data_IF_510148728226
#
_entry.id   IF_510148728226
#
_cell.length_a   1.000
_cell.length_b   1.000
_cell.length_c   1.000
_cell.angle_alpha   90.00
_cell.angle_beta   90.00
_cell.angle_gamma   90.00
#
_symmetry.space_group_name_H-M   'P 1'
#
loop_
_entity.id
_entity.type
_entity.pdbx_description
1 polymer ?
#
# COMPACT_ATOMS: atom_id res chain seq x y z
N UNK A 1 29.06 56.60 19.07
CA UNK A 1 28.69 55.78 17.77
C UNK A 1 27.28 55.66 17.75
N UNK A 2 26.76 57.17 16.38
CA UNK A 2 25.12 56.76 16.50
C UNK A 2 25.18 56.00 15.31
N UNK A 3 24.10 54.84 15.82
CA UNK A 3 23.61 53.58 14.70
C UNK A 3 22.46 54.63 14.33
N UNK A 4 22.21 54.93 12.94
CA UNK A 4 21.10 55.17 12.23
C UNK A 4 20.26 54.22 11.96
N UNK A 5 19.04 54.33 12.72
CA UNK A 5 18.45 53.09 12.33
C UNK A 5 17.65 53.66 10.81
N UNK A 6 18.43 52.88 9.65
CA UNK A 6 17.32 52.90 8.67
C UNK A 6 16.02 51.88 9.04
N UNK A 7 15.40 53.15 8.64
CA UNK A 7 13.48 52.41 8.56
C UNK A 7 13.87 52.00 7.00
N UNK A 8 13.06 50.37 6.92
CA UNK A 8 12.69 50.52 5.46
C UNK A 8 11.72 51.13 5.10
N UNK A 9 11.94 51.34 3.63
CA UNK A 9 10.80 52.27 2.74
C UNK A 9 9.98 51.76 2.09
N UNK A 10 8.87 52.36 1.75
CA UNK A 10 7.29 52.10 1.66
C UNK A 10 7.44 50.97 0.05
N UNK A 11 8.29 51.58 -0.77
CA UNK A 11 8.57 50.28 -2.03
C UNK A 11 9.39 49.17 -1.38
N UNK A 12 10.20 48.98 -0.36
CA UNK A 12 10.63 47.62 0.16
C UNK A 12 9.61 46.68 0.69
N UNK A 13 8.74 47.90 1.26
CA UNK A 13 7.16 47.11 2.02
C UNK A 13 6.28 46.38 0.69
N UNK A 14 6.33 47.05 -0.05
CA UNK A 14 5.53 46.78 -1.05
C UNK A 14 6.06 45.69 -1.83
N UNK A 15 7.37 45.36 -1.99
CA UNK A 15 7.94 44.40 -3.05
C UNK A 15 7.74 43.15 -2.15
N UNK A 16 7.97 43.15 -1.08
CA UNK A 16 7.98 41.76 0.16
C UNK A 16 6.90 41.61 0.16
N UNK A 17 5.76 42.41 0.60
CA UNK A 17 4.18 41.72 0.27
C UNK A 17 3.39 41.05 -0.96
N UNK A 18 3.86 42.05 -2.29
CA UNK A 18 3.51 40.73 -3.50
C UNK A 18 4.56 39.43 -3.71
N UNK A 19 5.87 39.65 -3.48
CA UNK A 19 6.75 38.28 -3.24
C UNK A 19 6.12 37.40 -1.85
N UNK A 20 5.61 38.05 -1.41
CA UNK A 20 5.05 36.67 -0.04
C UNK A 20 3.94 36.46 -0.71
N UNK A 21 2.75 37.33 -1.56
CA UNK A 21 1.43 36.63 -2.20
C UNK A 21 1.70 35.69 -3.19
N UNK A 22 2.78 35.73 -4.07
CA UNK A 22 3.05 35.13 -4.77
C UNK A 22 3.52 33.45 -4.19
N UNK A 23 4.35 33.68 -3.50
CA UNK A 23 4.70 32.25 -2.48
C UNK A 23 3.52 31.66 -1.75
N UNK A 24 2.34 32.55 -1.44
CA UNK A 24 1.67 31.48 -0.45
C UNK A 24 0.42 31.51 -1.86
N UNK A 25 0.05 31.94 -2.52
CA UNK A 25 -0.58 31.05 -3.63
C UNK A 25 -0.18 29.73 -4.32
N UNK A 26 1.84 29.85 -4.45
CA UNK A 26 1.78 28.91 -5.31
C UNK A 26 1.94 27.51 -4.18
N UNK A 27 1.93 27.79 -2.91
CA UNK A 27 2.04 26.74 -1.85
C UNK A 27 0.62 26.11 -1.68
N UNK A 28 -0.06 26.92 -1.77
CA UNK A 28 -1.84 26.52 -1.31
C UNK A 28 -2.32 25.84 -2.60
N UNK A 29 -1.47 26.05 -3.73
CA UNK A 29 -2.34 25.32 -5.14
C UNK A 29 -1.50 24.03 -4.88
N UNK A 30 -0.32 23.53 -3.76
CA UNK A 30 0.02 22.19 -4.13
C UNK A 30 -0.90 21.14 -2.90
N UNK A 31 -1.39 21.62 -1.66
CA UNK A 31 -1.99 21.38 -0.60
C UNK A 31 -3.12 20.18 -0.88
N UNK A 32 -4.10 20.50 -2.24
CA UNK A 32 -5.04 19.36 -2.46
C UNK A 32 -4.19 18.03 -3.22
N UNK A 33 -3.39 18.18 -3.79
CA UNK A 33 -2.37 17.39 -4.50
C UNK A 33 -2.58 16.32 -3.75
N UNK A 34 -1.60 16.82 -2.11
CA UNK A 34 -0.72 16.20 -1.39
C UNK A 34 -2.00 15.27 -0.45
N UNK A 35 -3.27 15.87 -0.16
CA UNK A 35 -3.96 15.27 0.56
C UNK A 35 -4.37 13.65 -0.05
N UNK A 36 -4.85 14.11 -1.19
CA UNK A 36 -5.04 13.18 -2.63
C UNK A 36 -4.36 11.90 -1.93
N UNK A 37 -3.09 12.17 -2.28
CA UNK A 37 -1.62 11.15 -2.53
C UNK A 37 -1.53 10.43 -1.34
N UNK A 38 -1.72 11.74 0.09
CA UNK A 38 -1.86 10.54 1.22
C UNK A 38 -2.69 9.73 1.21
N UNK A 39 -4.21 9.66 1.26
CA UNK A 39 -5.37 9.03 1.00
C UNK A 39 -4.96 7.82 0.49
N UNK A 40 -4.70 7.36 -0.91
CA UNK A 40 -4.15 6.67 -2.14
C UNK A 40 -3.27 6.10 -1.38
N UNK A 41 -2.23 6.20 -0.69
CA UNK A 41 -0.76 5.65 -0.14
C UNK A 41 -1.74 4.85 0.86
N UNK A 42 -3.14 5.35 1.97
CA UNK A 42 -3.04 4.69 2.52
C UNK A 42 -3.52 3.70 2.43
N UNK A 43 -4.78 3.87 1.15
CA UNK A 43 -5.13 2.63 0.96
C UNK A 43 -4.59 1.15 0.54
N UNK A 44 -3.15 2.19 -0.12
CA UNK A 44 -2.64 0.93 -0.52
C UNK A 44 -1.66 0.07 0.25
N UNK A 45 -1.41 0.94 1.50
CA UNK A 45 -0.92 0.16 2.90
C UNK A 45 -1.50 -0.85 3.54
N UNK A 46 -3.05 -0.77 3.28
CA UNK A 46 -3.92 -1.08 3.97
C UNK A 46 -3.98 -2.90 3.50
N UNK A 47 -4.53 -2.60 2.38
CA UNK A 47 -4.45 -3.93 1.16
C UNK A 47 -3.49 -5.01 1.07
N UNK A 48 -2.02 -3.98 1.33
CA UNK A 48 -1.16 -4.29 1.70
C UNK A 48 -0.87 -5.29 3.09
N UNK A 49 -0.80 -4.97 4.14
CA UNK A 49 -0.99 -5.17 5.55
C UNK A 49 -1.91 -6.69 5.18
N UNK A 50 -3.58 -6.49 4.56
CA UNK A 50 -3.82 -7.49 4.93
C UNK A 50 -3.73 -8.57 3.83
N UNK A 51 -2.97 -8.56 2.64
CA UNK A 51 -2.59 -9.48 1.81
C UNK A 51 -1.31 -10.26 2.67
N UNK A 52 -0.48 -9.60 3.45
CA UNK A 52 0.64 -9.72 4.21
C UNK A 52 0.14 -10.82 5.33
N UNK A 53 -0.21 -10.28 6.09
CA UNK A 53 -1.82 -10.98 6.63
C UNK A 53 -1.59 -12.57 6.62
N UNK A 54 -2.28 -12.54 5.23
CA UNK A 54 -3.18 -13.62 4.43
C UNK A 54 -2.16 -15.06 3.96
N UNK A 55 -0.53 -14.12 3.77
CA UNK A 55 0.29 -14.80 3.39
C UNK A 55 1.27 -15.81 4.67
N UNK A 56 1.08 -14.76 5.75
CA UNK A 56 1.52 -14.96 6.96
C UNK A 56 0.84 -16.62 7.73
N UNK A 57 -0.29 -16.25 7.66
CA UNK A 57 -1.07 -17.06 8.17
C UNK A 57 -1.06 -18.87 7.02
N UNK A 58 -1.38 -18.30 5.74
CA UNK A 58 -1.10 -19.41 4.50
C UNK A 58 0.48 -19.96 4.73
N UNK A 59 1.04 -19.35 5.23
CA UNK A 59 2.79 -19.90 5.44
C UNK A 59 2.37 -21.18 6.50
N UNK A 60 1.98 -20.38 8.05
CA UNK A 60 1.99 -21.38 8.75
C UNK A 60 0.77 -22.59 8.50
N UNK A 61 0.11 -22.10 7.66
CA UNK A 61 -1.10 -23.11 7.60
C UNK A 61 -0.30 -25.05 6.48
N UNK A 62 0.68 -24.60 5.29
CA UNK A 62 1.60 -24.92 4.83
C UNK A 62 2.93 -25.69 5.46
N UNK A 63 3.06 -25.50 6.87
CA UNK A 63 4.36 -25.77 7.57
C UNK A 63 4.11 -27.03 7.75
N UNK A 64 2.82 -28.20 7.85
CA UNK A 64 2.92 -29.14 7.75
C UNK A 64 2.55 -29.83 6.10
N UNK A 65 3.36 -30.75 6.38
CA UNK A 65 2.68 -31.95 4.68
C UNK A 65 1.38 -32.14 5.14
N UNK A 66 0.66 -32.27 5.47
CA UNK A 66 -0.64 -32.22 6.32
C UNK A 66 -1.36 -31.38 5.21
N UNK A 67 -1.21 -30.51 5.52
CA UNK A 67 -2.06 -28.99 5.14
C UNK A 67 -1.39 -28.78 4.05
N UNK A 68 -0.48 -29.13 3.56
CA UNK A 68 0.03 -28.45 1.39
C UNK A 68 -0.75 -29.21 1.26
N UNK A 69 -0.75 -30.24 1.51
CA UNK A 69 -1.98 -30.95 -0.14
C UNK A 69 -3.60 -30.51 -0.09
N UNK A 70 -4.20 -29.40 1.31
CA UNK A 70 -5.22 -28.64 1.16
C UNK A 70 -4.98 -27.38 0.73
N UNK A 71 -6.64 -26.99 0.35
CA UNK A 71 -6.54 -25.07 -0.13
C UNK A 71 -6.38 -24.32 1.31
N UNK A 72 -5.84 -23.33 1.27
CA UNK A 72 -5.70 -22.55 2.38
C UNK A 72 -6.97 -22.06 3.20
N UNK A 73 -7.13 -21.46 4.00
CA UNK A 73 -8.31 -20.69 4.10
C UNK A 73 -8.09 -19.69 3.81
N UNK A 74 -9.61 -19.24 3.59
CA UNK A 74 -10.31 -17.55 2.84
C UNK A 74 -9.92 -16.86 4.23
N UNK A 75 -9.18 -15.65 3.13
CA UNK A 75 -8.93 -14.62 4.46
C UNK A 75 -10.61 -14.21 4.95
N UNK A 76 -10.30 -13.84 5.91
CA UNK A 76 -11.76 -13.42 6.86
C UNK A 76 -12.21 -12.12 6.20
N UNK A 77 -13.59 -12.04 6.09
CA UNK A 77 -14.55 -11.10 5.85
C UNK A 77 -13.97 -9.80 4.85
N UNK A 78 -14.63 -8.70 5.27
CA UNK A 78 -14.50 -7.24 4.31
C UNK A 78 -14.67 -6.54 5.62
N UNK A 79 -12.98 -6.34 5.90
CA UNK A 79 -12.35 -5.51 6.65
C UNK A 79 -12.59 -3.83 6.06
N UNK A 80 -13.23 -2.57 6.60
CA UNK A 80 -13.33 -1.68 6.02
C UNK A 80 -13.75 -1.21 4.54
N UNK A 81 -14.60 -1.31 3.91
CA UNK A 81 -14.36 -1.52 2.62
C UNK A 81 -13.90 -2.74 1.70
N UNK A 82 -12.74 -2.95 2.47
CA UNK A 82 -11.81 -4.04 1.54
C UNK A 82 -12.25 -5.22 1.84
N UNK A 83 -12.71 -6.13 -0.06
CA UNK A 83 -12.99 -7.29 -0.11
C UNK A 83 -11.76 -8.10 -0.51
N UNK A 84 -11.34 -9.23 -0.05
CA UNK A 84 -10.83 -10.04 -0.85
C UNK A 84 -10.99 -11.45 -1.26
N UNK A 85 -10.92 -11.87 -2.60
CA UNK A 85 -11.49 -12.99 -3.20
C UNK A 85 -10.81 -14.32 -2.02
N UNK A 86 -11.78 -15.41 -2.96
CA UNK A 86 -10.99 -16.52 -2.12
C UNK A 86 -9.67 -16.94 -2.89
N UNK A 87 -8.55 -17.31 -2.05
CA UNK A 87 -7.36 -17.51 -2.87
C UNK A 87 -7.17 -18.74 -4.01
N UNK A 88 -6.31 -18.54 -4.70
CA UNK A 88 -6.88 -19.23 -6.32
C UNK A 88 -5.13 -19.80 -5.97
N UNK A 89 -5.44 -21.44 -5.60
CA UNK A 89 -4.11 -22.08 -5.73
C UNK A 89 -3.96 -23.18 -6.91
N UNK A 90 -2.44 -22.56 -7.60
CA UNK A 90 -2.05 -22.88 -9.00
C UNK A 90 -0.82 -24.18 -8.37
N UNK A 91 -1.17 -25.24 -8.62
CA UNK A 91 -0.12 -26.38 -8.31
C UNK A 91 1.15 -26.64 -9.30
N UNK A 92 2.42 -26.48 -9.15
CA UNK A 92 3.47 -26.25 -10.46
C UNK A 92 4.14 -26.74 -10.81
N UNK A 93 4.56 -27.79 -10.20
CA UNK A 93 5.67 -28.89 -10.95
C UNK A 93 5.48 -30.18 -9.87
N UNK A 94 5.20 -31.04 -9.95
CA UNK A 94 5.07 -32.67 -9.65
C UNK A 94 6.49 -33.00 -9.87
N UNK A 95 6.71 -33.54 -8.43
CA UNK A 95 8.15 -34.36 -8.53
C UNK A 95 7.79 -35.41 -9.39
N UNK A 96 9.01 -36.64 -9.03
CA UNK A 96 9.02 -37.88 -9.92
C UNK A 96 8.05 -38.95 -9.06
N UNK A 97 7.68 -38.69 -8.00
CA UNK A 97 6.68 -39.46 -7.13
C UNK A 97 4.88 -38.82 -7.43
N UNK A 98 4.95 -37.67 -8.10
CA UNK A 98 3.66 -37.42 -8.64
C UNK A 98 2.83 -36.33 -7.55
N UNK A 99 4.04 -35.43 -6.30
CA UNK A 99 3.13 -35.06 -5.41
C UNK A 99 3.79 -33.32 -5.61
N UNK A 100 2.99 -32.66 -5.48
CA UNK A 100 2.92 -30.98 -6.18
C UNK A 100 4.32 -30.56 -4.69
N UNK A 101 5.57 -30.23 -5.62
CA UNK A 101 6.75 -29.54 -4.58
C UNK A 101 6.47 -27.97 -4.96
N UNK A 102 5.57 -27.18 -5.93
CA UNK A 102 5.37 -26.07 -5.45
C UNK A 102 3.75 -25.70 -5.83
N UNK A 103 3.67 -24.75 -4.76
CA UNK A 103 2.28 -24.09 -5.11
C UNK A 103 2.20 -22.50 -4.96
N UNK A 104 1.59 -22.15 -5.99
CA UNK A 104 1.41 -20.78 -5.91
C UNK A 104 0.01 -20.18 -5.52
N UNK A 105 -0.11 -19.34 -4.65
CA UNK A 105 -1.40 -18.83 -4.37
C UNK A 105 -1.05 -17.17 -4.74
N UNK A 106 -2.68 -16.84 -5.35
CA UNK A 106 -2.87 -15.47 -5.65
C UNK A 106 -3.99 -15.50 -4.99
N UNK A 107 -3.82 -14.16 -4.26
CA UNK A 107 -4.93 -13.26 -3.63
C UNK A 107 -5.55 -12.19 -4.52
N UNK A 108 -6.61 -11.62 -4.84
CA UNK A 108 -7.04 -10.79 -5.73
C UNK A 108 -8.34 -9.54 -4.03
N UNK A 109 -7.50 -8.61 -3.99
CA UNK A 109 -8.28 -7.32 -3.07
C UNK A 109 -8.83 -6.42 -3.76
N UNK A 110 -10.20 -6.15 -3.44
CA UNK A 110 -10.34 -4.73 -3.95
C UNK A 110 -10.66 -3.92 -2.64
N UNK A 111 -10.26 -2.50 -2.86
CA UNK A 111 -10.64 -1.42 -2.40
C UNK A 111 -11.45 -0.39 -3.41
N UNK A 112 -12.38 -0.19 -2.67
CA UNK A 112 -12.82 1.65 -3.41
C UNK A 112 -12.74 1.21 -5.08
N UNK A 113 -13.28 -0.21 -5.92
CA UNK A 113 -13.30 -0.60 -7.09
C UNK A 113 -11.82 -0.94 -7.17
N UNK A 114 -10.74 -0.21 -7.26
CA UNK A 114 -9.22 -1.00 -7.41
C UNK A 114 -9.27 -2.20 -6.84
N UNK A 115 -8.67 -3.03 -7.87
CA UNK A 115 -7.97 -4.37 -7.49
C UNK A 115 -6.82 -4.10 -7.65
N UNK A 116 -6.15 -5.23 -6.69
CA UNK A 116 -4.92 -5.39 -6.44
C UNK A 116 -4.47 -6.43 -6.27
N UNK A 117 -3.19 -7.56 -6.83
CA UNK A 117 -3.40 -9.01 -7.03
C UNK A 117 -2.15 -9.54 -6.19
N UNK A 118 -1.79 -10.39 -5.59
CA UNK A 118 -1.08 -10.38 -4.95
C UNK A 118 -0.41 -11.98 -5.49
N UNK A 119 0.77 -12.18 -5.06
CA UNK A 119 1.41 -13.65 -4.95
C UNK A 119 2.21 -13.98 -4.25
N UNK A 120 1.86 -15.15 -3.93
CA UNK A 120 3.38 -16.05 -3.46
C UNK A 120 3.60 -17.73 -3.63
N UNK A 121 4.30 -17.88 -4.01
CA UNK A 121 5.12 -19.32 -3.85
C UNK A 121 5.34 -20.33 -3.02
N UNK A 122 4.60 -21.15 -2.47
CA UNK A 122 5.20 -22.16 -1.10
C UNK A 122 5.70 -23.39 -1.53
N UNK A 123 6.67 -23.51 -1.17
CA UNK A 123 7.79 -24.72 -1.13
C UNK A 123 7.00 -25.81 -0.22
N UNK A 124 6.52 -27.30 -0.28
CA UNK A 124 6.65 -28.06 0.48
C UNK A 124 7.53 -28.65 1.58
N UNK A 125 7.24 -28.55 2.93
CA UNK A 125 8.17 -28.15 3.52
C UNK A 125 8.62 -30.56 4.00
#
# INVERSE_FOLDING_TARGET
>A
MNTKSQGFTLVEILVSLTLLSVLATATFGLLPGLARLNSATRDEQRVTLVAKSFFEQTAAFYATSVNYDQDPPAPEGTVDGLTCSAPTVTSSIPNPAGQTTLKRVILRCTLLGRTSTFQRDFARP
#
